data_IF_734377830521
#
_entry.id   IF_734377830521
#
_cell.length_a   1.000
_cell.length_b   1.000
_cell.length_c   1.000
_cell.angle_alpha   90.00
_cell.angle_beta   90.00
_cell.angle_gamma   90.00
#
_symmetry.space_group_name_H-M   'P 1'
#
loop_
_entity.id
_entity.type
_entity.pdbx_description
1 polymer ?
#
# COMPACT_ATOMS: atom_id res chain seq x y z
N UNK A 1 3.28 -22.80 -2.54
CA UNK A 1 4.49 -21.46 -2.77
C UNK A 1 3.30 -20.32 -3.30
N UNK A 2 3.36 -19.27 -1.79
CA UNK A 2 2.41 -17.70 -2.14
C UNK A 2 3.55 -17.00 -3.05
N UNK A 3 2.91 -16.26 -3.83
CA UNK A 3 3.49 -15.63 -4.96
C UNK A 3 3.72 -14.12 -4.00
N UNK A 4 4.81 -13.48 -4.33
CA UNK A 4 5.39 -12.60 -3.11
C UNK A 4 5.42 -11.18 -4.74
N UNK A 5 4.49 -10.43 -3.91
CA UNK A 5 4.52 -9.31 -4.71
C UNK A 5 5.08 -7.92 -4.26
N UNK A 6 5.78 -7.12 -5.21
CA UNK A 6 7.04 -6.13 -4.50
C UNK A 6 6.98 -5.15 -5.47
N UNK A 7 6.57 -3.64 -4.92
CA UNK A 7 6.62 -2.79 -5.18
C UNK A 7 7.49 -1.62 -5.21
N UNK A 8 8.53 -1.42 -6.08
CA UNK A 8 9.27 -0.46 -5.81
C UNK A 8 8.64 1.17 -6.65
N UNK A 9 8.76 2.42 -6.01
CA UNK A 9 9.23 3.78 -6.58
C UNK A 9 10.32 4.27 -6.36
N UNK A 10 10.14 4.77 -8.26
CA UNK A 10 11.67 5.68 -7.95
C UNK A 10 10.68 7.39 -8.37
N UNK A 11 10.89 8.29 -7.48
CA UNK A 11 10.84 9.59 -7.60
C UNK A 11 11.58 10.56 -8.49
N UNK A 12 11.31 10.92 -8.94
CA UNK A 12 11.91 12.03 -9.90
C UNK A 12 12.62 13.50 -9.73
N UNK A 13 12.70 13.26 -8.27
CA UNK A 13 13.28 14.85 -7.89
C UNK A 13 14.63 15.50 -8.24
N UNK A 14 14.92 15.39 -9.60
CA UNK A 14 15.76 16.62 -10.07
C UNK A 14 15.66 17.68 -10.05
N UNK A 15 13.99 18.29 -10.09
CA UNK A 15 13.39 19.62 -9.76
C UNK A 15 13.94 20.53 -8.58
N UNK A 16 14.36 21.78 -9.02
CA UNK A 16 14.43 22.67 -7.37
C UNK A 16 13.45 22.73 -6.48
N UNK A 17 12.66 22.32 -6.14
CA UNK A 17 11.70 22.15 -5.14
C UNK A 17 11.72 21.28 -4.01
N UNK A 18 12.50 19.78 -4.52
CA UNK A 18 12.75 18.71 -3.99
C UNK A 18 14.33 19.15 -2.85
N UNK A 19 14.79 20.32 -2.99
CA UNK A 19 16.09 20.13 -2.17
C UNK A 19 16.33 21.29 -1.75
N UNK A 20 15.94 21.86 -0.77
CA UNK A 20 16.32 23.18 0.26
C UNK A 20 17.82 23.61 0.80
N UNK A 21 18.92 24.22 -0.10
CA UNK A 21 20.13 24.48 0.57
C UNK A 21 20.12 25.41 1.85
N UNK A 22 20.47 25.05 2.82
CA UNK A 22 21.24 25.18 4.17
C UNK A 22 19.78 25.41 4.83
N UNK A 23 18.72 24.59 4.60
CA UNK A 23 17.82 24.28 5.63
C UNK A 23 17.10 22.63 5.64
N UNK A 24 17.80 22.69 6.83
CA UNK A 24 17.99 21.30 7.15
C UNK A 24 16.92 21.21 8.64
N UNK A 25 15.71 20.46 8.24
CA UNK A 25 14.97 19.75 8.92
C UNK A 25 14.85 18.41 9.42
N UNK A 26 14.04 18.26 10.49
CA UNK A 26 13.85 16.71 10.60
C UNK A 26 13.20 15.76 9.63
N UNK A 27 13.06 14.90 8.90
CA UNK A 27 12.31 13.87 7.66
C UNK A 27 11.46 13.95 8.74
N UNK A 28 9.74 13.95 8.16
CA UNK A 28 8.42 13.94 8.71
C UNK A 28 8.07 12.36 8.84
N UNK A 29 9.52 11.09 8.42
CA UNK A 29 9.05 9.71 8.50
C UNK A 29 9.85 9.07 9.25
N UNK A 30 11.36 9.67 8.80
CA UNK A 30 12.34 9.10 9.98
C UNK A 30 12.73 9.73 11.11
N UNK A 31 12.82 11.04 11.02
CA UNK A 31 12.96 12.03 11.70
C UNK A 31 14.65 11.99 11.66
N UNK A 32 14.97 11.55 10.50
CA UNK A 32 16.69 12.09 10.43
C UNK A 32 16.79 13.57 9.13
N UNK A 33 17.71 14.53 9.80
CA UNK A 33 18.13 16.05 9.60
C UNK A 33 18.11 16.01 7.82
N UNK A 34 17.59 16.09 6.71
CA UNK A 34 17.42 16.70 5.64
C UNK A 34 17.19 17.69 5.05
N UNK A 35 17.91 18.10 3.81
CA UNK A 35 17.02 19.48 2.85
C UNK A 35 16.47 19.32 2.24
N UNK A 36 15.78 17.72 1.86
CA UNK A 36 15.17 17.47 0.95
C UNK A 36 13.59 17.48 0.80
N UNK A 37 13.05 17.40 0.33
CA UNK A 37 11.46 18.55 0.08
C UNK A 37 10.57 17.50 -0.70
N UNK A 38 9.14 16.99 0.15
CA UNK A 38 8.50 15.88 -0.90
C UNK A 38 7.50 17.02 -1.40
N UNK A 39 6.89 16.28 -2.43
CA UNK A 39 5.91 17.22 -3.22
C UNK A 39 4.96 18.28 -2.76
N UNK A 40 4.86 18.21 -1.78
CA UNK A 40 4.19 18.98 -1.02
C UNK A 40 5.08 20.27 -0.13
N UNK A 41 6.63 19.78 -0.60
CA UNK A 41 7.51 21.02 0.41
C UNK A 41 8.01 20.71 1.63
N UNK A 42 7.21 19.21 2.24
CA UNK A 42 7.63 19.58 3.24
C UNK A 42 8.69 18.53 3.86
N UNK A 43 9.31 18.66 5.21
CA UNK A 43 10.83 17.95 5.30
C UNK A 43 10.96 16.45 5.07
N UNK A 44 11.56 15.82 3.83
CA UNK A 44 11.57 14.17 3.75
C UNK A 44 12.36 13.70 2.99
N UNK A 45 12.84 12.82 3.26
CA UNK A 45 14.26 11.77 2.69
C UNK A 45 13.72 11.28 1.34
N UNK A 46 13.99 11.21 0.23
CA UNK A 46 13.61 10.79 -1.18
C UNK A 46 13.37 9.21 -1.25
N UNK A 47 14.11 8.69 -0.68
CA UNK A 47 13.83 6.90 -0.07
C UNK A 47 12.85 7.23 0.84
N UNK A 48 12.13 7.76 2.16
CA UNK A 48 11.28 7.40 2.81
C UNK A 48 10.20 8.33 2.15
N UNK A 49 10.31 9.33 1.40
CA UNK A 49 9.20 9.37 0.49
C UNK A 49 8.49 8.08 -0.70
N UNK A 50 9.57 7.48 -1.19
CA UNK A 50 9.69 6.22 -2.30
C UNK A 50 9.12 4.96 -1.74
N UNK A 51 9.19 5.24 0.11
CA UNK A 51 8.50 3.31 0.38
C UNK A 51 7.35 3.97 1.16
N UNK A 52 7.14 4.92 1.52
CA UNK A 52 5.56 5.19 1.59
C UNK A 52 4.46 5.13 0.82
N UNK A 53 4.82 5.61 -0.70
CA UNK A 53 3.93 5.43 -1.92
C UNK A 53 4.45 4.10 -2.42
N UNK A 54 5.12 3.31 -1.71
CA UNK A 54 5.20 1.67 -2.31
C UNK A 54 4.81 1.11 -1.45
N UNK A 55 4.24 1.54 0.10
CA UNK A 55 3.46 0.49 1.23
C UNK A 55 1.80 1.00 0.67
N UNK A 56 1.89 2.57 0.35
CA UNK A 56 0.33 2.84 -0.32
C UNK A 56 -0.25 1.85 -1.37
N UNK A 57 0.68 1.59 -2.92
CA UNK A 57 0.25 1.03 -3.72
C UNK A 57 0.20 -0.43 -3.48
N UNK A 58 1.27 -1.09 -2.61
CA UNK A 58 1.26 -2.53 -2.36
C UNK A 58 -0.29 -2.63 -1.74
N UNK A 59 -0.72 -2.03 -0.41
CA UNK A 59 -1.90 -2.06 0.22
C UNK A 59 -3.22 -2.06 -1.03
N UNK A 60 -3.09 -1.01 -1.49
CA UNK A 60 -3.76 -1.18 -2.64
C UNK A 60 -3.86 -2.23 -4.31
N UNK A 61 -2.73 -2.43 -4.43
CA UNK A 61 -2.53 -3.83 -5.54
C UNK A 61 -3.07 -5.26 -4.43
N UNK A 62 -2.68 -5.54 -2.57
CA UNK A 62 -3.54 -6.19 -2.60
C UNK A 62 -4.78 -6.65 -2.55
N UNK A 63 -5.74 -5.22 -2.29
CA UNK A 63 -6.87 -4.90 -2.43
C UNK A 63 -7.70 -5.77 -3.58
N UNK A 64 -6.94 -5.05 -4.79
CA UNK A 64 -6.99 -5.54 -6.17
C UNK A 64 -6.76 -7.09 -6.87
N UNK A 65 -5.94 -7.48 -6.31
CA UNK A 65 -5.68 -9.31 -6.94
C UNK A 65 -6.32 -9.83 -6.13
N UNK A 66 -7.09 -10.84 -6.86
CA UNK A 66 -7.27 -12.17 -6.89
C UNK A 66 -6.34 -13.38 -6.65
N UNK A 67 -6.03 -13.62 -5.86
CA UNK A 67 -5.29 -15.13 -6.33
C UNK A 67 -6.17 -16.38 -6.28
N UNK A 68 -6.23 -16.78 -7.45
CA UNK A 68 -6.99 -17.83 -8.52
C UNK A 68 -6.84 -19.15 -7.42
N UNK A 69 -5.37 -19.47 -6.83
CA UNK A 69 -5.19 -20.44 -6.12
C UNK A 69 -6.11 -20.78 -4.78
N UNK A 70 -6.70 -19.39 -4.64
CA UNK A 70 -7.35 -19.29 -2.83
C UNK A 70 -9.03 -19.20 -3.60
N UNK A 71 -9.82 -20.30 -3.69
CA UNK A 71 -11.35 -20.26 -4.26
C UNK A 71 -11.86 -19.07 -3.14
N UNK A 72 -12.55 -18.35 -3.87
CA UNK A 72 -13.76 -17.59 -3.56
C UNK A 72 -14.47 -18.64 -2.45
N UNK A 73 -14.91 -18.04 -0.94
CA UNK A 73 -15.06 -18.60 -0.01
C UNK A 73 -17.12 -18.68 -0.90
N UNK A 74 -17.41 -19.94 -1.02
CA UNK A 74 -18.90 -19.62 -1.83
C UNK A 74 -19.97 -19.03 -0.93
N UNK A 75 -20.26 -18.04 -0.78
CA UNK A 75 -21.04 -16.81 -0.52
C UNK A 75 -21.78 -18.38 0.35
N UNK A 76 -22.46 -18.36 1.71
CA UNK A 76 -22.98 -19.56 2.11
C UNK A 76 -24.69 -18.56 1.68
N UNK A 77 -24.94 -18.68 0.54
CA UNK A 77 -26.99 -18.36 0.15
C UNK A 77 -27.66 -19.39 1.22
N UNK A 78 -28.14 -18.91 2.35
CA UNK A 78 -29.30 -19.27 3.16
C UNK A 78 -29.64 -20.71 2.72
N UNK A 79 -29.15 -21.41 3.61
CA UNK A 79 -29.93 -22.98 3.68
C UNK A 79 -31.63 -23.06 4.27
N UNK A 80 -31.72 -23.51 3.26
CA UNK A 80 -33.04 -24.39 3.82
C UNK A 80 -32.93 -25.77 3.83
N UNK A 81 -32.33 -25.88 5.26
CA UNK A 81 -32.84 -27.64 5.62
C UNK A 81 -34.47 -27.92 5.05
N UNK A 82 -33.96 -28.96 4.71
CA UNK A 82 -35.96 -29.37 4.04
C UNK A 82 -36.06 -30.53 5.42
N UNK A 83 -36.72 -29.80 5.79
CA UNK A 83 -37.60 -30.79 7.23
C UNK A 83 -38.47 -32.01 6.64
N UNK A 84 -37.57 -32.99 7.05
CA UNK A 84 -38.22 -34.32 6.83
C UNK A 84 -39.69 -34.11 7.29
N UNK A 85 -40.70 -34.05 6.25
CA UNK A 85 -41.84 -33.87 6.47
C UNK A 85 -42.42 -35.58 5.96
N UNK A 86 -42.64 -37.01 6.65
CA UNK A 86 -43.72 -37.49 6.74
C UNK A 86 -45.19 -37.06 6.64
N UNK A 87 -46.06 -37.89 6.26
CA UNK A 87 -47.44 -38.54 6.44
C UNK A 87 -47.76 -39.98 6.48
N UNK A 88 -48.18 -40.45 7.13
CA UNK A 88 -48.90 -41.84 7.87
C UNK A 88 -49.10 -42.50 6.28
#
# INVERSE_FOLDING_TARGET
>A
MAGLLVVKVHLDWTGPAHYERGVSLPCRVCGTPTCQRDGQGRACEKTCAEDEIARELLGTGRALIADERVPTPAAFAGGRLATAGGPQ
#
